data_IF_383295540932
#
_entry.id   IF_383295540932
#
_cell.length_a   1.000
_cell.length_b   1.000
_cell.length_c   1.000
_cell.angle_alpha   90.00
_cell.angle_beta   90.00
_cell.angle_gamma   90.00
#
_symmetry.space_group_name_H-M   'P 1'
#
loop_
_entity.id
_entity.type
_entity.pdbx_description
1 polymer ?
#
# COMPACT_ATOMS: atom_id res chain seq x y z
N UNK A 1 11.98 24.93 8.30
CA UNK A 1 10.68 24.56 7.06
C UNK A 1 11.45 23.32 6.09
N UNK A 2 12.40 22.67 6.01
CA UNK A 2 12.89 21.69 4.93
C UNK A 2 12.40 20.29 5.60
N UNK A 3 12.27 20.35 7.12
CA UNK A 3 11.18 19.27 7.96
C UNK A 3 10.14 18.99 7.22
N UNK A 4 9.55 20.22 7.14
CA UNK A 4 8.04 19.82 6.90
C UNK A 4 7.67 20.16 5.63
N UNK A 5 9.03 19.99 4.44
CA UNK A 5 8.41 19.86 3.07
C UNK A 5 8.84 18.38 2.93
N UNK A 6 9.99 17.81 3.52
CA UNK A 6 9.97 16.33 3.51
C UNK A 6 8.80 15.60 4.13
N UNK A 7 8.33 15.86 4.69
CA UNK A 7 7.28 14.90 5.54
C UNK A 7 6.20 15.45 4.65
N UNK A 8 5.88 16.71 4.09
CA UNK A 8 4.44 16.69 3.04
C UNK A 8 5.08 15.79 1.58
N UNK A 9 6.16 15.67 1.56
CA UNK A 9 6.42 15.10 -0.27
C UNK A 9 6.24 13.73 0.03
N UNK A 10 6.84 13.33 1.27
CA UNK A 10 6.80 11.83 1.84
C UNK A 10 5.74 11.35 2.49
N UNK A 11 4.51 12.25 2.50
CA UNK A 11 3.20 11.64 2.87
C UNK A 11 2.52 11.90 1.74
N UNK A 12 2.68 12.60 0.52
CA UNK A 12 2.25 12.69 -1.01
C UNK A 12 2.41 10.87 -1.69
N UNK A 13 4.15 10.70 -1.47
CA UNK A 13 4.34 9.68 -2.06
C UNK A 13 3.27 8.61 -1.54
N UNK A 14 3.32 8.64 -0.21
CA UNK A 14 3.02 7.18 0.30
C UNK A 14 1.19 7.54 0.33
N UNK A 15 1.26 8.38 0.30
CA UNK A 15 -1.11 8.70 -0.17
C UNK A 15 -1.50 7.91 -1.68
N UNK A 16 -0.34 8.64 -2.53
CA UNK A 16 -0.47 7.97 -4.00
C UNK A 16 -0.36 6.92 -4.16
N UNK A 17 1.18 6.18 -3.23
CA UNK A 17 1.47 4.87 -3.81
C UNK A 17 0.60 3.93 -3.03
N UNK A 18 0.17 3.64 -1.55
CA UNK A 18 -0.84 3.34 -1.20
C UNK A 18 -2.39 3.55 -1.81
N UNK A 19 -2.96 4.83 -1.91
CA UNK A 19 -4.05 4.74 -2.46
C UNK A 19 -4.51 3.55 -3.97
N UNK A 20 -3.85 4.17 -4.86
CA UNK A 20 -3.51 3.45 -6.05
C UNK A 20 -3.86 2.08 -6.16
N UNK A 21 -2.98 1.58 -4.76
CA UNK A 21 -3.03 0.15 -4.70
C UNK A 21 -4.40 -0.73 -4.01
N UNK A 22 -4.92 0.60 -2.90
CA UNK A 22 -5.54 0.00 -2.47
C UNK A 22 -7.50 -0.03 -3.13
N UNK A 23 -7.09 0.98 -3.70
CA UNK A 23 -8.22 1.33 -5.11
C UNK A 23 -8.22 0.20 -6.27
N UNK A 24 -7.54 -0.35 -5.98
CA UNK A 24 -7.38 -1.53 -7.57
C UNK A 24 -8.77 -2.46 -7.77
N UNK A 25 -9.60 -2.33 -6.67
CA UNK A 25 -10.77 -3.24 -6.81
C UNK A 25 -11.78 -2.67 -7.06
N UNK A 26 -11.81 -1.09 -7.47
CA UNK A 26 -12.50 0.08 -8.73
C UNK A 26 -12.81 -1.28 -10.07
N UNK A 27 -11.16 -1.26 -10.43
CA UNK A 27 -11.40 -1.82 -11.91
C UNK A 27 -12.10 -3.33 -12.19
N UNK A 28 -12.14 -4.31 -10.98
CA UNK A 28 -12.50 -5.65 -11.37
C UNK A 28 -13.94 -5.52 -12.03
N UNK A 29 -14.85 -5.08 -11.65
CA UNK A 29 -15.99 -4.51 -12.31
C UNK A 29 -16.02 -4.66 -13.74
N UNK A 30 -14.87 -3.78 -14.39
CA UNK A 30 -14.84 -3.48 -15.84
C UNK A 30 -13.79 -4.51 -16.22
N UNK A 31 -12.70 -5.27 -15.80
CA UNK A 31 -12.21 -6.37 -16.07
C UNK A 31 -12.56 -7.70 -16.07
N UNK A 32 -13.91 -8.01 -15.63
CA UNK A 32 -14.68 -8.69 -15.60
C UNK A 32 -15.79 -8.91 -16.50
N UNK A 33 -16.16 -7.54 -17.33
CA UNK A 33 -16.76 -7.53 -18.47
C UNK A 33 -16.41 -7.72 -19.81
N UNK A 34 -14.68 -7.28 -19.63
CA UNK A 34 -14.15 -7.42 -20.93
C UNK A 34 -13.71 -8.82 -21.59
N UNK A 35 -14.57 -10.30 -20.45
CA UNK A 35 -14.34 -11.43 -20.99
C UNK A 35 -13.07 -12.15 -21.20
N UNK A 36 -12.17 -11.24 -21.04
CA UNK A 36 -10.78 -11.56 -21.51
C UNK A 36 -9.98 -12.26 -19.95
N UNK A 37 -10.86 -11.68 -19.15
CA UNK A 37 -9.79 -11.71 -17.82
C UNK A 37 -10.77 -12.91 -17.07
N UNK A 38 -10.79 -13.69 -16.68
CA UNK A 38 -11.49 -14.43 -15.63
C UNK A 38 -11.43 -14.14 -13.74
N UNK A 39 -12.49 -14.39 -13.23
CA UNK A 39 -12.37 -14.02 -11.49
C UNK A 39 -11.29 -14.39 -10.93
N UNK A 40 -10.51 -15.97 -11.66
CA UNK A 40 -9.43 -16.91 -10.54
C UNK A 40 -8.52 -16.11 -10.61
N UNK A 41 -8.53 -15.47 -12.67
CA UNK A 41 -6.98 -14.90 -12.74
C UNK A 41 -6.80 -13.42 -12.03
N UNK A 42 -7.82 -12.75 -12.09
CA UNK A 42 -7.32 -11.52 -11.32
C UNK A 42 -7.01 -11.40 -9.80
N UNK A 43 -8.23 -12.83 -9.52
CA UNK A 43 -8.08 -12.63 -7.75
C UNK A 43 -6.46 -13.38 -7.81
N UNK A 44 -5.97 -14.16 -8.72
CA UNK A 44 -4.40 -14.57 -8.46
C UNK A 44 -3.40 -13.58 -8.82
N UNK A 45 -3.64 -12.39 -9.90
CA UNK A 45 -2.92 -11.35 -10.12
C UNK A 45 -2.37 -10.78 -8.86
N UNK A 46 -3.99 -10.11 -8.08
CA UNK A 46 -3.95 -9.55 -6.80
C UNK A 46 -3.58 -9.63 -5.80
N UNK A 47 -3.29 -11.61 -5.90
CA UNK A 47 -2.35 -12.38 -4.92
C UNK A 47 -1.36 -12.66 -5.07
N UNK A 48 -0.42 -12.53 -6.26
CA UNK A 48 0.61 -12.23 -6.45
C UNK A 48 1.27 -10.89 -6.46
N UNK A 49 0.57 -10.02 -7.21
CA UNK A 49 0.92 -8.42 -6.48
C UNK A 49 0.91 -8.08 -4.82
N UNK A 50 0.29 -8.38 -3.71
CA UNK A 50 0.55 -8.52 -2.48
C UNK A 50 1.53 -8.75 -2.44
N UNK A 51 1.66 -10.28 -2.69
CA UNK A 51 2.69 -11.46 -2.08
C UNK A 51 4.02 -10.42 -2.41
N UNK A 52 4.12 -10.31 -3.83
CA UNK A 52 5.82 -9.33 -3.99
C UNK A 52 5.85 -8.32 -3.59
N UNK A 53 4.83 -7.30 -3.22
CA UNK A 53 4.64 -6.14 -2.46
C UNK A 53 5.36 -6.20 -1.31
N UNK A 54 4.81 -7.56 -0.41
CA UNK A 54 5.12 -7.55 0.81
C UNK A 54 6.32 -8.00 1.17
N UNK A 55 7.06 -9.24 0.12
CA UNK A 55 8.38 -9.40 -0.01
C UNK A 55 9.14 -8.66 -0.25
N UNK A 56 8.90 -7.71 -1.76
CA UNK A 56 10.26 -6.57 -2.31
C UNK A 56 10.26 -5.57 -0.82
N UNK A 57 9.33 -5.23 -0.02
CA UNK A 57 9.67 -4.11 0.56
C UNK A 57 10.71 -3.92 1.69
N UNK A 58 11.36 -5.30 2.59
CA UNK A 58 12.05 -5.03 3.36
C UNK A 58 13.37 -5.41 2.46
N UNK A 59 13.78 -5.74 1.27
CA UNK A 59 14.77 -6.29 0.54
C UNK A 59 15.33 -4.42 -0.56
N UNK A 60 13.66 -4.00 -0.73
CA UNK A 60 13.91 -2.40 -1.30
C UNK A 60 14.30 -1.28 0.16
N UNK A 61 14.15 -1.50 1.03
CA UNK A 61 15.09 -1.01 2.52
C UNK A 61 15.97 -1.22 2.25
N UNK A 62 16.47 -2.40 2.47
CA UNK A 62 18.03 -2.37 2.40
C UNK A 62 18.75 -1.63 1.74
N UNK A 63 18.38 -2.37 0.25
CA UNK A 63 19.03 -1.65 -1.03
C UNK A 63 18.78 0.40 -1.11
N UNK A 64 17.92 0.81 -0.94
CA UNK A 64 17.79 1.97 -0.20
C UNK A 64 18.58 2.71 0.53
N UNK A 65 19.12 1.55 1.71
CA UNK A 65 20.25 1.90 2.98
C UNK A 65 21.53 2.27 1.88
N UNK A 66 21.71 1.09 0.99
CA UNK A 66 22.86 1.28 0.27
C UNK A 66 23.34 2.04 -0.65
N UNK A 67 22.59 1.57 -1.36
CA UNK A 67 22.39 2.42 -2.69
C UNK A 67 21.58 4.15 -2.57
N UNK A 68 21.14 4.47 -1.61
CA UNK A 68 20.30 5.54 -1.80
C UNK A 68 18.66 5.51 -2.40
N UNK A 69 17.74 6.37 -1.75
CA UNK A 69 16.54 6.21 -1.14
C UNK A 69 16.10 7.02 -2.99
N UNK A 70 16.52 8.31 -3.44
CA UNK A 70 16.47 8.87 -4.56
C UNK A 70 15.95 7.91 -5.35
N UNK A 71 17.32 6.78 -6.00
CA UNK A 71 17.97 5.95 -7.03
C UNK A 71 16.56 4.75 -6.95
N UNK A 72 16.35 4.38 -5.88
CA UNK A 72 15.29 3.71 -5.02
C UNK A 72 14.11 3.26 -5.51
N UNK A 73 13.63 5.02 -5.00
CA UNK A 73 12.63 5.45 -5.57
C UNK A 73 12.22 5.85 -6.66
N UNK A 74 13.22 6.10 -7.73
CA UNK A 74 12.79 6.75 -8.97
C UNK A 74 12.56 5.23 -9.44
N UNK A 75 13.60 3.97 -9.46
CA UNK A 75 12.83 2.81 -9.89
C UNK A 75 11.89 2.29 -9.69
N UNK A 76 11.25 2.51 -8.51
CA UNK A 76 10.25 2.00 -8.13
C UNK A 76 8.88 2.97 -9.12
N UNK A 77 8.70 4.11 -8.71
CA UNK A 77 8.12 4.66 -9.94
C UNK A 77 8.44 4.52 -11.21
N UNK A 78 9.09 4.65 -11.96
CA UNK A 78 9.39 3.85 -13.66
C UNK A 78 8.61 2.06 -13.75
N UNK A 79 9.26 1.16 -12.49
CA UNK A 79 8.27 0.33 -12.60
C UNK A 79 6.84 0.08 -12.30
N UNK A 80 6.45 0.88 -11.71
CA UNK A 80 4.81 1.24 -11.50
C UNK A 80 4.19 1.70 -12.76
N UNK A 81 4.99 2.48 -13.59
CA UNK A 81 4.50 3.41 -14.65
C UNK A 81 4.31 1.90 -15.32
N UNK A 82 5.94 1.61 -15.53
CA UNK A 82 5.78 0.14 -16.75
C UNK A 82 4.78 -0.94 -16.37
N UNK A 83 4.02 -1.12 -14.92
CA UNK A 83 3.37 -2.28 -15.02
C UNK A 83 1.92 -1.47 -15.21
N UNK A 84 1.54 -0.53 -14.99
CA UNK A 84 0.34 0.59 -15.63
C UNK A 84 -0.06 0.26 -17.19
N UNK A 85 1.50 0.24 -17.82
CA UNK A 85 1.55 0.87 -19.25
C UNK A 85 1.20 -0.89 -19.56
N UNK A 86 2.11 -1.63 -18.97
CA UNK A 86 2.05 -3.07 -19.57
C UNK A 86 0.55 -3.71 -19.32
N UNK A 87 0.03 -3.51 -18.11
CA UNK A 87 -1.27 -4.01 -17.98
C UNK A 87 -2.71 -3.20 -19.35
N UNK A 88 -1.90 -2.02 -19.26
CA UNK A 88 -3.25 -1.65 -20.40
C UNK A 88 -3.86 -1.97 -21.32
N UNK A 89 -2.16 -2.75 -21.88
CA UNK A 89 -2.27 -3.66 -23.12
C UNK A 89 -2.39 -5.05 -23.11
N UNK A 90 -2.97 -5.28 -22.09
CA UNK A 90 -2.82 -6.86 -21.68
C UNK A 90 -4.38 -7.49 -22.82
N UNK A 91 -3.60 -8.00 -23.53
CA UNK A 91 -5.04 -8.62 -24.53
C UNK A 91 -4.63 -10.35 -23.90
N UNK A 92 -4.54 -10.76 -23.00
CA UNK A 92 -3.81 -12.35 -23.04
C UNK A 92 -3.92 -12.23 -21.47
N UNK A 93 -4.23 -13.13 -20.60
CA UNK A 93 -4.06 -13.88 -19.23
C UNK A 93 -2.61 -13.44 -18.78
N UNK A 94 -1.51 -14.07 -19.15
CA UNK A 94 -0.39 -13.96 -18.94
C UNK A 94 0.17 -12.46 -18.75
N UNK A 95 -0.22 -11.84 -19.84
CA UNK A 95 0.60 -10.25 -20.03
C UNK A 95 -0.17 -9.43 -18.87
N UNK A 96 -1.34 -9.77 -18.76
CA UNK A 96 -2.29 -8.94 -17.08
C UNK A 96 -1.48 -9.49 -16.15
N UNK A 97 -1.27 -10.63 -16.03
CA UNK A 97 -0.72 -11.26 -14.34
C UNK A 97 1.31 -10.77 -14.20
N UNK A 98 1.68 -10.82 -15.77
CA UNK A 98 2.89 -10.21 -15.27
C UNK A 98 2.91 -8.67 -15.26
N UNK A 99 2.13 -8.29 -16.10
CA UNK A 99 2.13 -6.49 -16.49
C UNK A 99 1.73 -6.31 -14.44
N UNK A 100 0.56 -6.17 -13.57
CA UNK A 100 -0.03 -5.83 -12.64
C UNK A 100 0.52 -6.83 -11.52
N UNK A 101 0.71 -8.29 -11.69
CA UNK A 101 1.16 -9.21 -10.53
C UNK A 101 2.41 -9.05 -10.34
N UNK A 102 3.10 -8.88 -11.45
CA UNK A 102 4.68 -9.45 -10.91
C UNK A 102 5.34 -7.80 -11.12
N UNK A 103 5.08 -7.34 -11.78
CA UNK A 103 6.27 -5.89 -12.11
C UNK A 103 5.35 -5.12 -11.40
N UNK A 104 4.10 -4.89 -11.36
CA UNK A 104 3.19 -3.92 -9.93
C UNK A 104 3.79 -4.32 -8.93
N UNK A 105 3.56 -5.66 -8.33
CA UNK A 105 3.58 -6.01 -7.06
C UNK A 105 5.41 -5.62 -6.51
N UNK A 106 6.04 -5.95 -7.68
CA UNK A 106 7.81 -5.54 -7.07
C UNK A 106 7.89 -4.29 -7.01
N UNK A 107 7.40 -3.35 -7.80
CA UNK A 107 7.39 -2.11 -7.87
C UNK A 107 6.63 -1.24 -6.87
N UNK A 108 5.76 -1.64 -6.07
CA UNK A 108 5.15 -1.43 -5.07
C UNK A 108 5.88 -1.94 -4.00
N UNK A 109 6.59 -2.60 -3.67
CA UNK A 109 7.13 -2.75 -2.70
C UNK A 109 8.19 -2.16 -2.53
N UNK A 110 9.00 -1.53 -3.88
CA UNK A 110 10.00 -0.10 -3.86
C UNK A 110 9.41 0.97 -3.14
N UNK A 111 8.20 1.57 -3.37
CA UNK A 111 8.02 2.73 -2.82
C UNK A 111 6.74 2.67 -1.90
N UNK A 112 7.25 1.13 -1.21
CA UNK A 112 6.67 0.76 0.41
C UNK A 112 6.76 2.15 1.31
N UNK A 113 5.31 2.17 2.59
CA UNK A 113 5.65 2.71 3.83
C UNK A 113 7.03 2.67 4.32
N UNK A 114 7.73 0.92 4.64
CA UNK A 114 8.77 1.00 5.45
C UNK A 114 9.95 1.58 4.81
N UNK A 115 9.85 1.45 3.82
CA UNK A 115 11.52 2.41 2.39
C UNK A 115 11.48 3.55 2.85
N UNK A 116 9.95 4.53 2.93
CA UNK A 116 9.60 5.72 2.71
C UNK A 116 10.12 6.24 3.95
N UNK A 117 9.40 5.98 5.16
CA UNK A 117 9.61 6.01 6.69
C UNK A 117 11.10 5.58 7.32
N UNK A 118 11.75 4.92 6.24
CA UNK A 118 13.18 4.73 6.66
C UNK A 118 14.29 5.64 5.98
N UNK A 119 13.48 6.50 5.21
CA UNK A 119 14.12 7.17 4.48
C UNK A 119 14.08 9.11 5.35
N UNK A 120 12.64 9.38 5.77
CA UNK A 120 12.35 9.98 6.39
C UNK A 120 13.02 9.92 8.26
N UNK A 121 12.94 9.07 8.39
CA UNK A 121 13.41 8.75 9.76
C UNK A 121 15.26 9.26 10.22
N UNK A 122 15.73 9.42 8.86
CA UNK A 122 17.17 9.81 9.41
C UNK A 122 17.23 11.20 9.47
N UNK A 123 16.09 11.96 9.31
CA UNK A 123 16.21 13.00 9.37
C UNK A 123 15.98 13.83 10.46
N UNK A 124 15.72 12.49 11.75
CA UNK A 124 15.51 13.32 13.05
C UNK A 124 15.66 12.32 13.78
N UNK A 125 16.67 13.48 14.95
CA UNK A 125 17.77 12.62 15.86
C UNK A 125 17.13 12.19 17.25
N UNK A 126 15.90 12.59 17.38
CA UNK A 126 15.26 12.18 18.72
C UNK A 126 13.83 11.33 18.63
N UNK A 127 13.67 9.97 18.95
CA UNK A 127 12.74 8.71 19.46
C UNK A 127 11.82 9.75 19.49
N UNK A 128 11.36 10.45 20.07
CA UNK A 128 9.86 10.55 20.34
C UNK A 128 9.46 11.79 18.66
N UNK A 129 9.84 12.63 18.21
CA UNK A 129 9.87 12.78 17.03
C UNK A 129 9.81 11.98 15.84
N UNK A 130 10.90 11.23 15.91
CA UNK A 130 10.74 10.11 14.59
C UNK A 130 9.26 9.71 15.04
N UNK A 131 8.92 8.88 16.57
CA UNK A 131 7.33 8.15 16.52
C UNK A 131 6.39 9.04 15.94
N UNK A 132 6.14 10.31 16.39
CA UNK A 132 5.53 11.34 15.75
C UNK A 132 5.59 11.46 14.36
N UNK A 133 6.51 11.74 13.72
CA UNK A 133 6.93 11.84 12.37
C UNK A 133 6.14 10.40 11.44
N UNK A 134 6.66 9.43 11.95
CA UNK A 134 5.92 7.74 11.77
C UNK A 134 4.16 8.35 11.75
N UNK A 135 3.89 8.54 13.15
CA UNK A 135 2.60 8.40 13.33
C UNK A 135 1.65 9.37 12.03
N UNK A 136 2.18 10.55 11.75
CA UNK A 136 2.13 11.80 10.62
C UNK A 136 1.63 10.71 9.33
N UNK A 137 3.33 10.01 8.92
CA UNK A 137 2.91 9.69 7.23
C UNK A 137 1.82 8.23 7.46
N UNK A 138 2.29 7.53 8.27
CA UNK A 138 1.32 6.80 8.37
C UNK A 138 -0.53 7.44 8.56
N UNK A 139 -0.37 8.30 8.76
CA UNK A 139 -2.02 8.75 8.54
C UNK A 139 -2.11 9.30 7.06
N UNK A 140 -1.40 10.05 6.67
CA UNK A 140 -1.43 10.49 4.98
C UNK A 140 -1.31 9.15 4.35
N UNK A 141 -0.20 8.23 4.70
CA UNK A 141 -0.27 7.01 4.24
C UNK A 141 -1.82 6.46 4.26
N UNK A 142 -2.73 6.19 4.90
CA UNK A 142 -4.20 5.52 4.83
C UNK A 142 -5.08 6.65 4.13
N UNK A 143 -4.64 8.12 4.25
CA UNK A 143 -5.73 8.84 3.35
C UNK A 143 -5.33 9.01 1.91
N UNK A 144 -4.57 8.22 1.54
CA UNK A 144 -4.94 7.82 0.50
C UNK A 144 -5.97 7.28 -0.70
N UNK A 145 -6.10 6.19 0.17
CA UNK A 145 -7.64 5.49 -0.43
C UNK A 145 -8.62 6.39 -0.36
N UNK A 146 -8.67 7.15 0.76
CA UNK A 146 -10.19 8.17 0.19
C UNK A 146 -10.30 9.23 -0.78
N UNK A 147 -8.57 9.70 -1.32
CA UNK A 147 -8.10 10.06 -1.95
C UNK A 147 -8.34 9.68 -3.71
N UNK A 148 -7.75 8.49 -3.91
CA UNK A 148 -7.49 7.66 -4.64
C UNK A 148 -8.91 6.91 -5.19
N UNK A 149 -9.52 6.48 -4.13
CA UNK A 149 -10.90 5.80 -5.07
C UNK A 149 -11.83 6.53 -5.50
N UNK A 150 -12.20 7.68 -5.49
CA UNK A 150 -13.30 8.58 -6.27
C UNK A 150 -12.61 9.08 -7.70
N UNK A 151 -11.31 9.13 -7.62
CA UNK A 151 -10.12 9.45 -8.97
C UNK A 151 -10.20 8.22 -9.52
N UNK A 152 -10.21 6.97 -8.40
CA UNK A 152 -9.90 5.70 -9.92
C UNK A 152 -11.55 5.49 -10.03
N UNK A 153 -12.52 5.31 -9.81
CA UNK A 153 -13.94 5.71 -10.15
C UNK A 153 -14.23 6.35 -11.56
N UNK A 154 -13.57 7.88 -11.10
CA UNK A 154 -14.02 8.66 -12.48
C UNK A 154 -13.04 8.37 -13.42
N UNK A 155 -11.93 7.88 -13.38
CA UNK A 155 -11.10 7.73 -14.82
C UNK A 155 -11.41 5.89 -15.43
N UNK A 156 -12.06 5.02 -14.10
CA UNK A 156 -12.77 4.08 -15.07
C UNK A 156 -13.88 4.32 -15.82
N UNK A 157 -14.79 5.08 -14.93
CA UNK A 157 -16.13 5.30 -15.84
C UNK A 157 -15.70 6.25 -16.87
N UNK A 158 -15.33 6.81 -17.13
CA UNK A 158 -15.00 7.96 -18.58
C UNK A 158 -13.80 7.13 -19.18
N UNK A 159 -12.91 7.03 -18.86
CA UNK A 159 -12.04 6.42 -20.09
C UNK A 159 -11.75 4.56 -20.07
N UNK A 160 -12.73 3.80 -19.48
CA UNK A 160 -12.59 2.32 -19.30
C UNK A 160 -11.27 2.36 -18.49
N UNK A 161 -10.91 0.84 -18.28
CA UNK A 161 -9.93 0.41 -17.24
C UNK A 161 -8.37 0.59 -18.37
N UNK A 162 -8.28 0.32 -19.60
CA UNK A 162 -7.20 0.34 -20.29
C UNK A 162 -6.79 2.05 -20.25
N UNK A 163 -7.35 2.71 -20.51
CA UNK A 163 -6.83 4.13 -20.86
C UNK A 163 -7.18 4.46 -19.27
N UNK A 164 -7.37 4.13 -18.23
CA UNK A 164 -7.21 4.67 -17.30
C UNK A 164 -5.67 4.05 -16.42
N UNK A 165 -5.60 2.47 -16.95
CA UNK A 165 -4.76 2.58 -16.30
C UNK A 165 -3.11 3.54 -17.24
N UNK A 166 -3.11 3.48 -18.35
CA UNK A 166 -2.21 4.27 -19.46
C UNK A 166 -1.92 5.84 -18.37
N UNK A 167 -3.72 6.72 -18.55
CA UNK A 167 -2.97 8.02 -17.23
C UNK A 167 -2.16 7.18 -16.50
N UNK A 168 -2.61 6.10 -15.66
CA UNK A 168 -2.20 6.61 -14.29
C UNK A 168 -0.39 6.29 -14.65
N UNK A 169 -0.04 5.47 -15.45
CA UNK A 169 1.11 5.21 -15.98
C UNK A 169 1.83 6.61 -15.89
N UNK A 170 1.32 7.29 -16.73
CA UNK A 170 2.12 8.72 -17.20
C UNK A 170 2.04 9.18 -15.77
N UNK A 171 0.77 9.54 -14.98
CA UNK A 171 1.10 9.91 -13.64
C UNK A 171 1.88 10.01 -12.87
N UNK A 172 2.54 8.57 -12.64
CA UNK A 172 3.33 7.70 -11.89
C UNK A 172 4.44 8.69 -12.14
N UNK A 173 4.93 8.48 -13.47
CA UNK A 173 6.10 9.12 -13.84
C UNK A 173 6.64 10.41 -13.54
N UNK A 174 5.06 11.45 -13.58
CA UNK A 174 5.47 12.60 -13.04
C UNK A 174 5.94 12.97 -11.28
N UNK A 175 5.75 11.53 -10.53
CA UNK A 175 6.37 11.70 -9.45
C UNK A 175 7.94 11.45 -9.23
N UNK A 176 8.47 11.06 -10.09
CA UNK A 176 10.24 10.69 -10.03
C UNK A 176 10.61 11.81 -9.37
N UNK A 177 10.61 12.90 -9.89
CA UNK A 177 10.98 14.33 -9.00
C UNK A 177 10.51 14.68 -8.04
N UNK A 178 9.36 13.77 -7.24
CA UNK A 178 9.30 14.32 -5.80
C UNK A 178 10.93 12.95 -5.42
N UNK A 179 11.17 12.22 -5.63
CA UNK A 179 11.78 11.71 -4.73
C UNK A 179 12.94 12.15 -4.55
N UNK A 180 13.40 13.07 -5.41
CA UNK A 180 14.54 13.90 -4.87
C UNK A 180 14.63 14.95 -3.90
N UNK A 181 13.43 14.48 -3.28
CA UNK A 181 13.47 15.46 -1.37
C UNK A 181 14.53 14.76 -0.62
N UNK A 182 14.65 12.80 -0.71
CA UNK A 182 15.27 12.19 -0.20
C UNK A 182 16.98 12.05 -0.45
N UNK A 183 17.33 13.33 -1.30
CA UNK A 183 18.43 13.90 -1.27
C UNK A 183 19.42 14.60 0.11
N UNK A 184 19.20 12.80 0.66
CA UNK A 184 20.03 13.27 2.30
C UNK A 184 21.93 13.46 1.94
N UNK A 185 22.20 14.58 2.45
CA UNK A 185 23.48 14.75 2.93
C UNK A 185 24.01 13.40 3.37
N UNK A 186 25.14 12.78 3.03
CA UNK A 186 25.86 10.96 3.62
C UNK A 186 25.74 11.56 5.39
N UNK A 187 24.91 10.89 5.39
CA UNK A 187 24.57 10.63 6.88
C UNK A 187 25.77 10.22 7.48
N UNK A 188 26.67 10.29 8.96
CA UNK A 188 28.08 9.44 9.63
C UNK A 188 27.89 8.02 9.53
N UNK A 189 29.21 7.58 9.14
CA UNK A 189 29.97 6.74 8.47
C UNK A 189 29.66 5.62 9.66
N UNK A 190 29.00 5.92 10.63
CA UNK A 190 28.75 5.19 11.65
C UNK A 190 27.80 4.21 11.35
N UNK A 191 26.58 4.78 11.77
CA UNK A 191 25.05 3.84 11.35
C UNK A 191 25.57 2.80 10.10
N UNK A 192 26.15 2.93 9.08
CA UNK A 192 27.01 2.48 7.78
C UNK A 192 27.24 1.32 8.29
N UNK A 193 28.38 1.37 9.16
CA UNK A 193 28.84 0.05 9.76
C UNK A 193 28.44 -0.90 10.18
N UNK A 194 27.03 -0.57 11.13
CA UNK A 194 26.68 -2.13 12.26
C UNK A 194 25.56 -2.61 11.01
N UNK A 195 25.05 -2.02 9.81
CA UNK A 195 24.24 -2.38 9.12
C UNK A 195 25.09 -3.66 8.13
N UNK A 196 25.67 -2.91 7.66
CA UNK A 196 26.64 -3.68 7.16
C UNK A 196 27.55 -5.24 7.12
N UNK A 197 27.37 -5.16 8.61
CA UNK A 197 28.00 -6.53 9.24
C UNK A 197 26.51 -7.73 9.29
N UNK A 198 25.70 -7.38 9.40
CA UNK A 198 24.91 -8.75 9.98
C UNK A 198 24.09 -9.19 7.94
N UNK A 199 24.37 -10.24 7.83
CA UNK A 199 23.21 -10.72 6.71
C UNK A 199 21.96 -11.20 6.75
N UNK A 200 20.99 -10.08 6.23
CA UNK A 200 19.73 -10.21 5.98
C UNK A 200 19.37 -11.59 6.72
N UNK A 201 19.65 -12.62 6.04
CA UNK A 201 19.44 -13.67 6.16
C UNK A 201 19.68 -14.08 7.80
N UNK A 202 20.38 -13.90 8.47
CA UNK A 202 20.61 -14.20 9.89
C UNK A 202 19.81 -13.00 11.24
N UNK A 203 19.52 -12.27 10.26
CA UNK A 203 18.33 -11.37 11.23
C UNK A 203 16.95 -12.03 10.84
N UNK A 204 16.82 -12.37 9.89
CA UNK A 204 15.72 -13.02 9.94
C UNK A 204 15.39 -13.97 10.37
N UNK A 205 16.08 -14.78 10.52
CA UNK A 205 16.52 -16.41 11.45
C UNK A 205 16.23 -16.44 12.83
N UNK A 206 17.16 -15.56 13.35
CA UNK A 206 16.62 -14.60 14.81
C UNK A 206 15.07 -14.25 15.05
N UNK A 207 14.15 -13.31 13.94
CA UNK A 207 13.49 -12.77 14.03
C UNK A 207 12.22 -13.81 14.66
N UNK A 208 12.35 -14.88 13.20
CA UNK A 208 11.55 -15.74 13.33
C UNK A 208 11.96 -17.40 14.49
N UNK A 209 12.84 -17.00 15.31
CA UNK A 209 12.98 -17.91 16.75
C UNK A 209 12.30 -17.63 17.87
N UNK A 210 11.61 -16.28 17.50
CA UNK A 210 10.89 -15.27 18.51
C UNK A 210 9.52 -15.10 18.77
N UNK A 211 8.76 -15.98 19.78
CA UNK A 211 7.66 -16.54 19.91
C UNK A 211 6.51 -15.56 19.45
N UNK A 212 7.10 -14.17 20.09
CA UNK A 212 6.08 -12.87 20.33
C UNK A 212 6.05 -12.01 18.54
N UNK A 213 7.00 -12.50 17.76
CA UNK A 213 7.21 -11.82 16.49
C UNK A 213 6.19 -13.25 15.66
N UNK A 214 6.68 -14.48 15.79
CA UNK A 214 5.75 -15.39 15.00
C UNK A 214 4.15 -14.86 15.03
N UNK A 215 3.76 -14.95 16.53
CA UNK A 215 2.36 -14.09 16.56
C UNK A 215 2.11 -13.21 15.87
N UNK A 216 2.94 -12.02 15.78
CA UNK A 216 2.74 -10.76 15.19
C UNK A 216 2.35 -10.97 13.81
N UNK A 217 3.02 -12.27 12.96
CA UNK A 217 3.41 -12.34 11.62
C UNK A 217 2.08 -12.73 11.76
N UNK A 218 1.25 -13.91 12.33
CA UNK A 218 -0.14 -14.37 12.28
C UNK A 218 -1.37 -13.13 12.09
N UNK A 219 -1.01 -12.44 13.13
CA UNK A 219 -2.07 -11.29 13.31
C UNK A 219 -2.20 -10.41 12.11
N UNK A 220 -0.88 -9.82 11.58
CA UNK A 220 -0.94 -8.93 10.71
C UNK A 220 -1.24 -9.92 8.90
N UNK A 221 -0.77 -11.29 8.93
CA UNK A 221 -1.17 -11.91 7.31
C UNK A 221 -2.82 -11.77 7.81
N UNK A 222 -3.90 -12.04 8.96
CA UNK A 222 -4.88 -12.09 9.06
C UNK A 222 -5.62 -10.39 8.86
N UNK A 223 -4.77 -9.58 9.21
CA UNK A 223 -4.91 -7.93 9.08
C UNK A 223 -4.71 -7.60 7.39
N UNK A 224 -3.95 -8.53 6.75
CA UNK A 224 -3.59 -8.14 5.54
C UNK A 224 -4.54 -8.72 4.39
N UNK A 225 -5.34 -10.09 5.06
CA UNK A 225 -6.44 -10.74 4.36
C UNK A 225 -7.72 -10.08 4.14
N UNK A 226 -7.67 -9.32 5.61
CA UNK A 226 -9.59 -8.66 5.72
C UNK A 226 -9.22 -7.19 4.83
N UNK A 227 -8.11 -6.72 4.32
CA UNK A 227 -7.97 -5.59 4.25
C UNK A 227 -7.75 -5.69 2.50
N UNK A 228 -7.49 -6.54 2.44
CA UNK A 228 -7.36 -7.17 0.72
C UNK A 228 -8.72 -7.51 0.02
N UNK A 229 -9.37 -8.52 1.00
CA UNK A 229 -10.72 -8.94 0.56
C UNK A 229 -11.66 -7.50 0.51
N UNK A 230 -11.73 -6.66 1.32
CA UNK A 230 -12.76 -5.34 1.37
C UNK A 230 -12.09 -4.53 0.40
N UNK A 231 -10.73 -4.26 -0.30
CA UNK A 231 -10.27 -3.11 -0.76
C UNK A 231 -10.60 -4.33 -2.19
N UNK A 232 -10.29 -5.29 -2.35
CA UNK A 232 -10.24 -5.71 -3.60
C UNK A 232 -11.56 -6.29 -4.36
N UNK A 233 -12.34 -6.58 -3.87
CA UNK A 233 -13.84 -7.45 -3.62
C UNK A 233 -14.84 -6.88 -3.91
N UNK A 234 -15.17 -5.95 -2.48
CA UNK A 234 -16.34 -4.51 -2.57
C UNK A 234 -17.04 -4.33 -3.14
N UNK A 235 -16.36 -3.55 -4.57
CA UNK A 235 -16.89 -3.15 -6.02
C UNK A 235 -17.93 -4.41 -6.30
N UNK A 236 -16.92 -5.24 -6.23
CA UNK A 236 -17.18 -6.61 -7.26
C UNK A 236 -18.71 -7.15 -6.21
N UNK A 237 -18.54 -7.55 -5.32
CA UNK A 237 -19.91 -7.78 -4.32
C UNK A 237 -21.00 -6.87 -4.75
N UNK A 238 -20.49 -5.78 -4.24
CA UNK A 238 -21.75 -4.74 -4.74
C UNK A 238 -22.56 -4.85 -6.01
N UNK A 239 -21.87 -4.93 -7.25
CA UNK A 239 -22.31 -5.28 -8.37
C UNK A 239 -22.91 -6.58 -8.66
N UNK A 240 -22.64 -7.90 -8.09
CA UNK A 240 -23.68 -9.31 -8.02
C UNK A 240 -24.50 -8.69 -7.32
N UNK A 241 -25.07 -7.82 -5.73
CA UNK A 241 -26.10 -7.57 -5.45
C UNK A 241 -26.94 -6.64 -6.21
N UNK A 242 -26.52 -6.52 -7.52
CA UNK A 242 -27.62 -5.31 -7.58
C UNK A 242 -27.15 -3.76 -7.79
N UNK A 243 -26.10 -3.48 -6.64
CA UNK A 243 -25.57 -2.24 -6.50
C UNK A 243 -25.03 -1.59 -7.55
N UNK A 244 -25.02 -0.68 -7.90
CA UNK A 244 -24.30 0.62 -8.31
C UNK A 244 -22.51 0.63 -7.99
N UNK A 245 -21.56 0.64 -9.19
CA UNK A 245 -20.47 0.67 -8.63
C UNK A 245 -19.67 2.28 -8.21
N UNK A 246 -20.58 3.25 -8.12
CA UNK A 246 -20.71 4.49 -7.72
C UNK A 246 -20.71 4.19 -5.67
N UNK A 247 -21.79 3.57 -5.28
CA UNK A 247 -22.18 3.47 -4.37
C UNK A 247 -20.95 2.54 -3.59
N UNK A 248 -20.14 1.61 -4.28
CA UNK A 248 -19.52 0.87 -3.87
C UNK A 248 -17.88 1.90 -3.56
N UNK A 249 -17.78 2.80 -4.74
CA UNK A 249 -16.39 3.23 -4.73
C UNK A 249 -16.65 4.46 -3.48
N UNK A 250 -18.04 4.59 -3.30
CA UNK A 250 -18.79 5.72 -1.82
C UNK A 250 -17.97 5.04 -0.35
N UNK A 251 -18.39 3.72 -0.71
CA UNK A 251 -18.45 2.70 0.55
C UNK A 251 -16.96 2.52 1.04
N UNK A 252 -15.97 2.15 -0.25
CA UNK A 252 -14.12 2.39 -0.14
C UNK A 252 -14.05 3.22 0.30
N UNK A 253 -14.56 4.94 -0.30
CA UNK A 253 -14.07 5.95 0.19
C UNK A 253 -14.16 6.22 1.83
N UNK A 254 -15.44 5.26 2.25
CA UNK A 254 -15.64 5.72 3.50
C UNK A 254 -14.65 5.36 4.35
N UNK A 255 -14.36 3.85 4.08
CA UNK A 255 -13.32 3.23 4.73
C UNK A 255 -12.21 3.67 4.72
N UNK A 256 -11.58 4.51 3.69
CA UNK A 256 -10.59 5.25 3.68
C UNK A 256 -10.60 6.15 4.38
N UNK A 257 -11.38 7.10 4.68
CA UNK A 257 -11.82 8.02 5.94
C UNK A 257 -11.67 7.63 6.96
N UNK A 258 -12.17 6.80 7.64
CA UNK A 258 -12.44 5.85 9.21
C UNK A 258 -11.39 5.41 8.80
N UNK A 259 -10.36 4.55 8.42
CA UNK A 259 -9.04 4.17 8.31
C UNK A 259 -8.12 5.06 8.74
N UNK A 260 -8.28 6.81 7.98
CA UNK A 260 -7.12 7.83 8.70
C UNK A 260 -7.59 7.69 10.03
N UNK A 261 -8.74 8.25 10.26
CA UNK A 261 -9.46 8.79 11.81
C UNK A 261 -8.82 7.28 13.00
N UNK A 262 -9.57 6.38 12.30
CA UNK A 262 -9.22 5.26 13.33
C UNK A 262 -7.47 5.18 13.43
N UNK A 263 -6.74 5.31 12.51
CA UNK A 263 -5.16 5.23 12.80
C UNK A 263 -4.44 6.08 13.78
N UNK A 264 -5.22 7.61 13.72
CA UNK A 264 -4.84 8.55 14.68
C UNK A 264 -5.16 8.37 15.96
N UNK A 265 -6.79 7.68 16.33
CA UNK A 265 -7.60 7.78 17.57
C UNK A 265 -6.58 6.19 18.29
N UNK A 266 -5.79 5.57 17.38
CA UNK A 266 -5.29 3.85 17.49
C UNK A 266 -4.38 4.43 17.98
N UNK A 267 -3.51 5.60 17.45
CA UNK A 267 -2.14 5.82 17.73
C UNK A 267 -2.18 7.05 18.97
N UNK A 268 -3.09 7.44 19.67
CA UNK A 268 -3.46 7.74 20.52
C UNK A 268 -3.77 7.03 21.60
N UNK A 269 -4.73 6.46 22.02
CA UNK A 269 -5.06 4.87 22.82
C UNK A 269 -3.83 3.78 23.13
N UNK A 270 -3.02 3.79 22.38
CA UNK A 270 -2.00 2.99 22.83
C UNK A 270 -0.62 3.34 22.85
N UNK A 271 -1.14 4.74 23.67
CA UNK A 271 -0.09 5.39 24.40
C UNK A 271 -0.88 5.36 25.94
N UNK A 272 -2.08 5.18 26.32
CA UNK A 272 -2.52 4.98 27.20
C UNK A 272 -3.01 3.08 27.68
N UNK A 273 -3.51 2.74 26.75
CA UNK A 273 -4.28 1.39 26.77
C UNK A 273 -2.75 -0.02 26.27
N UNK A 274 -2.26 -0.94 26.76
CA UNK A 274 -1.94 -1.60 26.20
C UNK A 274 -2.04 -2.07 24.85
N UNK A 275 -0.98 -1.82 23.52
CA UNK A 275 -1.28 -2.01 22.13
C UNK A 275 -2.24 -3.49 21.81
N UNK A 276 -1.84 -4.67 22.96
CA UNK A 276 -2.62 -6.32 22.62
C UNK A 276 -4.12 -5.86 22.70
N UNK A 277 -4.65 -4.90 23.73
CA UNK A 277 -6.06 -5.22 23.52
C UNK A 277 -6.68 -3.71 22.81
N UNK A 278 -6.03 -3.04 22.16
CA UNK A 278 -6.14 -1.99 21.18
C UNK A 278 -6.64 -3.06 19.70
N UNK A 279 -5.27 -3.55 19.37
CA UNK A 279 -5.00 -4.38 18.28
C UNK A 279 -6.64 -5.47 18.42
N UNK A 280 -6.60 -6.26 19.61
CA UNK A 280 -7.78 -6.95 19.70
C UNK A 280 -8.96 -6.77 19.31
N UNK A 281 -9.14 -5.07 19.87
CA UNK A 281 -10.60 -4.74 19.62
C UNK A 281 -10.92 -4.30 18.17
N UNK A 282 -9.96 -3.89 17.33
CA UNK A 282 -9.93 -3.58 15.98
C UNK A 282 -10.11 -4.79 15.65
N UNK A 283 -9.54 -6.20 15.47
CA UNK A 283 -10.12 -7.33 14.76
C UNK A 283 -11.37 -7.59 15.19
N UNK A 284 -11.68 -7.49 16.44
CA UNK A 284 -13.23 -8.14 16.89
C UNK A 284 -13.98 -7.24 16.24
N UNK A 285 -13.96 -5.63 16.23
CA UNK A 285 -15.08 -4.89 15.40
C UNK A 285 -14.84 -5.21 13.98
N UNK A 286 -13.82 -5.48 13.35
CA UNK A 286 -13.81 -5.78 12.03
C UNK A 286 -14.34 -7.11 11.92
N UNK A 287 -14.29 -8.31 12.57
CA UNK A 287 -15.18 -9.67 12.15
C UNK A 287 -16.59 -9.30 12.37
N UNK A 288 -16.90 -8.09 13.10
CA UNK A 288 -18.82 -7.92 13.68
C UNK A 288 -18.52 -6.98 12.19
N UNK A 289 -18.05 -6.47 11.43
CA UNK A 289 -18.90 -5.46 10.22
C UNK A 289 -18.43 -6.21 9.28
N UNK A 290 -17.35 -7.33 8.97
CA UNK A 290 -17.79 -8.29 8.02
C UNK A 290 -18.99 -9.17 8.00
N UNK A 291 -18.76 -9.73 8.78
CA UNK A 291 -20.35 -10.51 9.31
C UNK A 291 -21.54 -10.34 9.00
N UNK A 292 -22.15 -8.94 9.64
CA UNK A 292 -22.65 -8.21 9.44
C UNK A 292 -23.30 -7.61 7.38
N UNK A 293 -21.65 -7.10 6.83
CA UNK A 293 -21.83 -7.23 5.75
C UNK A 293 -22.54 -8.44 4.62
N UNK A 294 -22.06 -9.60 5.49
CA UNK A 294 -22.19 -11.07 4.81
C UNK A 294 -23.72 -11.61 5.01
N UNK A 295 -24.43 -11.17 5.93
CA UNK A 295 -25.60 -11.11 6.50
C UNK A 295 -26.82 -10.04 5.68
N UNK A 296 -26.25 -8.87 5.59
CA UNK A 296 -27.04 -7.45 4.85
C UNK A 296 -26.35 -6.88 3.57
N UNK A 297 -26.49 -8.15 2.88
CA UNK A 297 -25.48 -7.34 1.85
C UNK A 297 -25.92 -5.73 1.01
N UNK A 298 -27.33 -5.85 1.01
CA UNK A 298 -28.25 -4.52 0.25
C UNK A 298 -28.56 -3.25 1.71
N UNK A 299 -28.61 -3.37 2.57
CA UNK A 299 -29.39 -2.59 3.33
C UNK A 299 -28.06 -1.12 3.64
#
# INVERSE_FOLDING_TARGET
MKSFFLILIAGVILSVGNGFRMSLGIYVPDLLASTVFSASLIGLTYGIFNFLWGAMSPIAGAFAEQKGYVKTLSVGFIGIALSFYVTSSAISPNHFLLGLGVIGGLSAGIISVPVIIGGVSKYFDDDKTRTTVTGILMSLAASGMFIFTPINQFLVTTFQWSLSFQITAVFFLFLIPLSFIFLIPKSDKKIKKEFTQRKISDVIKQAFKDKSYRYLILGFFVCGLHVALISNYLPTFAKLNGLDTTIAATGLTLVGIFNMIGTLISGRVSGIIKKKFVLSFIYFSRSIAIFLLLIFPTT
#
